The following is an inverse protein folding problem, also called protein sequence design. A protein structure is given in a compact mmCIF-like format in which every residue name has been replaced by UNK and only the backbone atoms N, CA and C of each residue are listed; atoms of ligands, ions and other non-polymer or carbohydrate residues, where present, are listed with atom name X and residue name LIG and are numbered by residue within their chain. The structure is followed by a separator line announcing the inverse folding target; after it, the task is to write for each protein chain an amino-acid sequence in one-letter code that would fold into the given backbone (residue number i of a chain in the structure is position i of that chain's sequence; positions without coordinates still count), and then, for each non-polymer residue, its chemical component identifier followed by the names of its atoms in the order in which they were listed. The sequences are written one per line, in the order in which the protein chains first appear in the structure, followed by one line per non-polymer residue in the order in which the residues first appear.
data_IF_326412012809
#
_entry.id   IF_326412012809
#
_cell.length_a   1.000
_cell.length_b   1.000
_cell.length_c   1.000
_cell.angle_alpha   90.00
_cell.angle_beta   90.00
_cell.angle_gamma   90.00
#
_symmetry.space_group_name_H-M   'P 1'
#
loop_
_entity.id
_entity.type
_entity.pdbx_description
1 polymer ?
#
# COMPACT_ATOMS: atom_id res chain seq x y z
N UNK A 1 -2.93 25.36 3.66
CA UNK A 1 -3.66 25.36 1.99
C UNK A 1 -2.74 25.18 1.06
N UNK A 2 -2.26 24.39 -0.13
CA UNK A 2 -2.40 24.44 -1.41
C UNK A 2 -2.80 24.34 -2.51
N UNK A 3 -3.28 24.95 -3.46
CA UNK A 3 -4.21 24.63 -4.24
C UNK A 3 -3.69 23.87 -5.57
N UNK A 4 -4.07 22.28 -5.99
CA UNK A 4 -3.25 22.21 -7.10
C UNK A 4 -4.37 22.23 -7.77
N UNK A 5 -4.07 22.39 -9.31
CA UNK A 5 -5.05 22.72 -10.46
C UNK A 5 -4.85 21.49 -11.39
N UNK A 6 -4.36 20.50 -11.06
CA UNK A 6 -4.03 19.47 -12.20
C UNK A 6 -4.97 18.77 -11.64
N UNK A 7 -4.86 17.41 -12.61
CA UNK A 7 -5.68 16.20 -12.59
C UNK A 7 -5.25 15.31 -10.96
N UNK A 8 -4.83 15.50 -10.55
CA UNK A 8 -4.14 15.39 -8.66
C UNK A 8 -5.07 15.11 -7.69
N UNK A 9 -6.00 16.90 -7.99
CA UNK A 9 -6.86 16.67 -7.08
C UNK A 9 -8.12 16.55 -7.32
N UNK A 10 -8.65 15.72 -8.81
CA UNK A 10 -9.88 15.05 -9.37
C UNK A 10 -9.73 13.88 -9.32
N UNK A 11 -10.32 12.85 -8.63
CA UNK A 11 -10.48 11.59 -8.68
C UNK A 11 -11.60 10.64 -9.17
N UNK A 12 -11.31 9.84 -9.49
CA UNK A 12 -12.62 8.71 -10.49
C UNK A 12 -12.28 7.36 -9.71
N UNK A 13 -13.69 6.51 -9.88
CA UNK A 13 -13.68 5.07 -9.13
C UNK A 13 -13.39 3.98 -10.52
N UNK A 14 -12.53 4.56 -11.49
CA UNK A 14 -12.07 4.00 -12.84
C UNK A 14 -12.78 4.77 -13.92
N UNK A 15 -12.60 4.28 -15.01
CA UNK A 15 -12.74 4.96 -16.75
C UNK A 15 -13.76 5.25 -16.72
N UNK A 16 -15.19 4.33 -15.94
CA UNK A 16 -16.39 5.13 -16.09
C UNK A 16 -16.57 4.90 -14.17
N UNK A 17 -17.91 5.86 -13.73
CA UNK A 17 -18.55 5.74 -12.64
C UNK A 17 -18.51 7.40 -12.15
N UNK A 18 -18.31 7.59 -10.89
CA UNK A 18 -18.59 8.60 -9.82
C UNK A 18 -17.25 8.90 -9.73
N UNK A 19 -16.75 10.10 -9.82
CA UNK A 19 -15.94 11.17 -9.66
C UNK A 19 -16.37 12.21 -9.56
N UNK A 20 -15.21 12.82 -9.07
CA UNK A 20 -14.89 14.56 -8.89
C UNK A 20 -13.74 14.78 -8.09
N UNK A 21 -13.73 16.69 -7.89
CA UNK A 21 -12.52 16.95 -6.99
C UNK A 21 -12.16 16.26 -5.41
N UNK A 22 -10.81 15.87 -5.34
CA UNK A 22 -10.82 16.24 -3.90
C UNK A 22 -9.61 16.45 -3.15
N UNK A 23 -9.53 16.54 -2.17
CA UNK A 23 -8.58 16.97 -1.79
C UNK A 23 -8.08 16.17 -0.79
N UNK A 24 -6.58 16.10 -0.38
CA UNK A 24 -5.83 15.44 0.48
C UNK A 24 -4.81 15.90 1.64
N UNK A 25 -4.71 15.20 2.64
CA UNK A 25 -4.47 15.48 4.06
C UNK A 25 -2.59 15.18 4.06
N UNK A 26 -1.81 15.59 3.60
CA UNK A 26 -0.11 15.24 3.67
C UNK A 26 0.40 15.72 5.20
N UNK A 27 1.40 14.61 5.54
CA UNK A 27 1.97 14.68 7.04
C UNK A 27 3.15 15.22 6.74
N UNK A 28 3.97 15.57 7.14
CA UNK A 28 5.52 15.84 7.32
C UNK A 28 6.42 16.04 8.15
N UNK A 29 6.88 14.85 7.54
CA UNK A 29 8.04 13.83 7.75
C UNK A 29 9.59 14.68 8.87
N UNK A 30 9.39 16.02 8.13
CA UNK A 30 10.66 16.99 8.01
C UNK A 30 11.57 16.58 7.07
N UNK A 31 12.43 17.89 7.46
CA UNK A 31 13.72 18.25 6.39
C UNK A 31 14.71 17.24 6.00
N UNK A 32 15.02 16.32 7.13
CA UNK A 32 15.31 15.34 7.00
C UNK A 32 15.20 14.41 5.91
N UNK A 33 14.01 14.15 5.30
CA UNK A 33 13.92 13.69 4.02
C UNK A 33 13.58 14.20 3.21
N UNK A 34 14.10 13.49 2.03
CA UNK A 34 13.82 14.23 0.41
C UNK A 34 12.39 14.47 -0.02
N UNK A 35 12.35 15.37 -0.79
CA UNK A 35 10.99 15.74 -0.99
C UNK A 35 10.58 16.94 -1.03
N UNK A 36 10.07 18.05 -1.85
CA UNK A 36 9.12 19.42 -1.64
C UNK A 36 7.73 19.22 -1.30
N UNK A 37 6.77 20.28 -1.36
CA UNK A 37 5.88 20.27 -0.96
C UNK A 37 4.56 20.02 -2.45
N UNK A 38 3.91 18.95 -1.92
CA UNK A 38 3.00 18.54 -3.02
C UNK A 38 2.56 19.87 -3.92
N UNK A 39 2.66 19.50 -4.80
CA UNK A 39 2.11 20.63 -6.40
C UNK A 39 3.25 21.02 -6.83
N UNK A 40 4.81 20.89 -6.52
CA UNK A 40 5.63 21.15 -7.00
C UNK A 40 6.54 20.42 -7.75
N UNK A 41 7.54 20.96 -9.10
CA UNK A 41 8.28 19.71 -9.79
C UNK A 41 9.25 18.61 -8.98
N UNK A 42 9.41 18.50 -7.56
CA UNK A 42 10.61 17.93 -6.50
C UNK A 42 9.66 17.56 -5.55
N UNK A 43 8.28 17.28 -5.81
CA UNK A 43 7.24 17.02 -4.23
C UNK A 43 7.71 15.17 -4.37
N UNK A 44 8.20 14.67 -5.04
CA UNK A 44 8.90 13.08 -5.03
C UNK A 44 9.43 12.73 -4.32
N UNK A 45 9.17 12.13 -2.90
CA UNK A 45 10.38 12.18 -1.96
C UNK A 45 9.30 11.58 -0.77
N UNK A 46 10.46 11.13 0.36
CA UNK A 46 9.27 10.86 1.59
C UNK A 46 9.19 11.67 2.63
N UNK A 47 9.13 12.75 2.43
CA UNK A 47 9.00 14.40 3.24
C UNK A 47 7.71 14.25 3.92
N UNK A 48 6.51 14.39 2.49
CA UNK A 48 5.18 14.82 2.29
C UNK A 48 4.55 13.40 2.11
N UNK A 49 4.14 12.85 3.03
CA UNK A 49 3.19 11.67 2.78
C UNK A 49 1.43 11.77 2.77
N UNK A 50 1.17 11.40 2.18
CA UNK A 50 -0.80 11.54 1.44
C UNK A 50 -0.72 10.78 2.55
N UNK A 51 -1.56 11.23 3.58
CA UNK A 51 -2.12 10.21 4.99
C UNK A 51 -4.03 10.16 4.93
N UNK A 52 -4.26 10.99 4.24
CA UNK A 52 -5.74 10.97 3.83
C UNK A 52 -6.07 11.79 2.69
N UNK A 53 -7.22 10.76 1.87
CA UNK A 53 -7.44 11.02 0.84
C UNK A 53 -9.39 11.76 0.95
N UNK A 54 -10.53 12.73 0.56
CA UNK A 54 -11.19 13.02 0.73
C UNK A 54 -11.89 13.52 -0.75
N UNK A 55 -12.70 13.07 -1.29
CA UNK A 55 -13.31 13.08 -2.51
C UNK A 55 -14.93 13.59 -2.44
N UNK A 56 -15.34 14.27 -3.29
CA UNK A 56 -16.19 15.18 -3.14
C UNK A 56 -17.23 14.78 -4.63
N UNK A 57 -17.95 13.53 -4.44
CA UNK A 57 -18.06 12.88 -5.96
C UNK A 57 -19.49 13.65 -6.28
N UNK A 58 -19.31 14.28 -7.81
CA UNK A 58 -20.23 15.35 -7.81
C UNK A 58 -20.89 14.49 -9.45
N UNK A 59 -19.59 13.93 -10.17
CA UNK A 59 -20.44 13.51 -11.37
C UNK A 59 -20.30 12.69 -11.50
N UNK A 60 -20.91 11.61 -12.76
CA UNK A 60 -20.73 10.29 -12.89
C UNK A 60 -20.13 9.99 -14.52
N UNK A 61 -18.90 9.50 -14.73
CA UNK A 61 -18.02 8.98 -15.59
C UNK A 61 -18.58 8.69 -16.73
N UNK A 62 -19.50 8.89 -18.09
CA UNK A 62 -19.88 7.78 -19.01
C UNK A 62 -18.37 7.13 -20.02
N UNK A 63 -18.89 6.38 -20.74
CA UNK A 63 -17.76 5.66 -21.73
C UNK A 63 -17.37 6.07 -22.69
N UNK A 64 -18.12 7.52 -23.17
CA UNK A 64 -17.80 8.67 -23.73
C UNK A 64 -17.06 9.57 -23.46
N UNK A 65 -16.63 9.45 -22.11
CA UNK A 65 -16.29 10.56 -21.37
C UNK A 65 -17.25 11.60 -20.92
N UNK A 66 -18.44 11.87 -21.08
CA UNK A 66 -19.11 12.44 -20.65
C UNK A 66 -19.09 12.34 -18.65
N UNK A 67 -19.18 13.73 -18.32
CA UNK A 67 -19.40 13.79 -16.88
C UNK A 67 -20.84 14.50 -16.47
N UNK A 68 -21.90 13.30 -16.27
CA UNK A 68 -23.19 13.59 -15.81
C UNK A 68 -23.42 14.60 -14.69
N UNK A 69 -24.14 15.28 -13.56
CA UNK A 69 -24.22 15.44 -12.60
C UNK A 69 -24.54 14.15 -12.18
N UNK A 70 -23.80 13.79 -10.38
CA UNK A 70 -25.20 12.75 -9.60
C UNK A 70 -26.44 13.66 -9.58
N UNK A 71 -27.69 12.57 -9.23
CA UNK A 71 -28.63 12.90 -9.14
C UNK A 71 -28.24 13.29 -7.50
N UNK A 72 -27.43 12.75 -6.79
CA UNK A 72 -27.28 13.04 -5.36
C UNK A 72 -25.50 13.29 -5.04
N UNK A 73 -25.34 14.41 -4.98
CA UNK A 73 -23.44 14.44 -4.25
C UNK A 73 -23.16 13.95 -2.98
N UNK A 74 -22.22 13.29 -3.38
CA UNK A 74 -21.85 12.51 -1.70
C UNK A 74 -20.18 12.86 -1.95
N UNK A 75 -19.91 12.68 -0.51
CA UNK A 75 -18.30 12.90 0.34
C UNK A 75 -17.70 11.39 0.12
N UNK A 76 -16.91 10.77 -0.02
CA UNK A 76 -15.99 9.58 0.57
C UNK A 76 -14.81 10.12 0.61
N UNK A 77 -14.46 9.27 2.01
CA UNK A 77 -13.04 9.49 2.16
C UNK A 77 -12.14 7.89 2.35
N UNK A 78 -11.21 8.27 2.47
CA UNK A 78 -9.73 7.03 2.44
C UNK A 78 -8.64 7.68 3.26
N UNK A 79 -8.38 6.51 4.34
CA UNK A 79 -6.97 6.71 5.04
C UNK A 79 -6.24 5.40 5.05
N UNK A 80 -4.92 5.83 4.37
CA UNK A 80 -3.95 4.75 4.26
C UNK A 80 -3.38 3.76 6.21
N UNK A 81 -4.35 2.93 6.33
CA UNK A 81 -4.07 2.20 7.74
C UNK A 81 -2.04 2.41 7.94
N UNK A 82 -1.61 2.27 7.27
CA UNK A 82 -0.05 1.83 7.42
C UNK A 82 0.62 3.17 7.65
N UNK A 83 -0.08 3.93 6.94
CA UNK A 83 0.18 5.87 6.68
C UNK A 83 -0.05 6.27 8.01
N UNK A 84 -0.86 5.99 8.77
CA UNK A 84 -1.63 6.64 9.73
C UNK A 84 -0.95 6.04 10.56
N UNK A 85 -0.50 4.87 10.69
CA UNK A 85 0.19 4.41 11.55
C UNK A 85 1.61 4.93 11.91
N UNK A 86 1.95 4.85 10.85
CA UNK A 86 3.31 4.99 10.75
C UNK A 86 3.91 6.73 11.63
N UNK A 87 2.96 7.07 11.39
CA UNK A 87 2.87 8.96 11.93
C UNK A 87 2.77 8.79 13.11
N UNK A 88 1.56 7.76 13.76
CA UNK A 88 1.19 7.89 15.22
C UNK A 88 2.31 7.13 15.70
N UNK A 89 3.33 6.13 15.18
CA UNK A 89 4.36 5.25 16.25
C UNK A 89 5.78 6.16 15.80
N UNK A 90 5.61 7.27 15.11
CA UNK A 90 7.08 8.11 14.93
C UNK A 90 7.66 7.03 13.93
N UNK A 91 7.46 6.72 12.58
CA UNK A 91 8.38 6.43 12.04
C UNK A 91 7.54 6.92 10.64
N UNK A 92 8.93 6.50 9.39
CA UNK A 92 8.76 7.27 8.18
C UNK A 92 7.89 6.07 7.10
N UNK A 93 8.97 4.92 7.28
CA UNK A 93 8.44 3.99 6.47
C UNK A 93 7.18 3.29 6.95
N UNK A 94 5.96 2.82 6.12
CA UNK A 94 5.03 1.86 6.41
C UNK A 94 5.48 0.81 6.47
N UNK A 95 6.77 -0.31 6.29
CA UNK A 95 7.13 -1.06 6.97
C UNK A 95 8.08 -1.07 8.11
N UNK A 96 8.03 -0.30 9.17
CA UNK A 96 8.43 0.07 10.48
C UNK A 96 7.43 0.14 11.37
N UNK A 97 6.31 0.12 11.13
CA UNK A 97 5.16 -0.32 11.89
C UNK A 97 5.24 -1.45 12.59
N UNK A 98 4.65 -1.37 13.41
CA UNK A 98 4.83 -2.74 14.61
C UNK A 98 4.40 -4.12 13.72
N UNK A 99 2.74 -3.91 13.05
CA UNK A 99 2.58 -5.11 12.21
C UNK A 99 3.34 -5.30 11.59
N UNK A 100 4.06 -4.67 10.54
CA UNK A 100 4.81 -5.28 9.36
C UNK A 100 6.43 -5.68 9.84
N UNK A 101 6.56 -5.12 11.30
CA UNK A 101 7.74 -5.44 11.56
C UNK A 101 7.77 -6.79 12.37
N UNK A 102 6.97 -7.27 13.09
CA UNK A 102 6.43 -8.46 13.56
C UNK A 102 7.02 -9.32 12.60
N UNK A 103 6.61 -9.11 11.32
CA UNK A 103 6.30 -10.30 10.16
C UNK A 103 7.83 -10.39 9.54
N UNK A 104 8.26 -9.12 9.41
CA UNK A 104 9.30 -8.81 8.83
C UNK A 104 10.94 -9.13 9.48
N UNK A 105 10.77 -9.18 11.06
CA UNK A 105 11.79 -9.80 12.15
C UNK A 105 11.67 -11.52 11.93
N UNK A 106 10.22 -11.98 11.78
CA UNK A 106 10.29 -13.38 11.99
C UNK A 106 10.78 -14.23 10.50
N UNK A 107 10.75 -13.60 9.44
CA UNK A 107 11.36 -13.45 8.43
C UNK A 107 13.09 -14.06 8.47
N UNK A 108 13.35 -12.86 9.02
CA UNK A 108 15.08 -12.74 8.72
C UNK A 108 15.38 -13.55 9.53
N UNK A 109 14.80 -13.86 10.96
CA UNK A 109 15.34 -14.68 11.93
C UNK A 109 15.12 -16.09 10.96
N UNK A 110 14.22 -16.32 10.12
CA UNK A 110 13.66 -17.88 9.68
C UNK A 110 14.93 -17.96 8.44
N UNK A 111 15.31 -16.54 7.94
CA UNK A 111 15.86 -16.86 6.45
C UNK A 111 17.81 -16.89 7.38
N UNK A 112 18.12 -16.83 8.73
CA UNK A 112 19.25 -16.33 9.12
C UNK A 112 20.12 -14.91 8.42
N UNK A 113 19.30 -13.58 9.00
CA UNK A 113 19.62 -12.87 8.15
C UNK A 113 19.14 -11.62 9.54
N UNK A 114 19.68 -10.44 9.20
CA UNK A 114 19.32 -9.38 10.21
C UNK A 114 18.89 -8.11 9.65
N UNK A 115 17.40 -7.89 9.69
CA UNK A 115 16.61 -6.61 8.99
C UNK A 115 18.05 -5.20 9.62
N UNK A 116 17.85 -4.28 8.94
CA UNK A 116 18.40 -3.70 8.62
C UNK A 116 20.24 -3.48 8.37
N UNK A 117 20.91 -4.59 8.01
CA UNK A 117 22.13 -4.88 7.87
C UNK A 117 22.31 -4.72 6.07
N UNK A 118 21.30 -4.84 5.76
CA UNK A 118 21.88 -4.76 3.92
C UNK A 118 20.46 -4.46 3.08
N UNK A 119 20.52 -3.05 2.54
CA UNK A 119 19.43 -2.81 2.08
C UNK A 119 18.68 -3.71 1.18
N UNK A 120 19.34 -4.41 -0.22
CA UNK A 120 18.78 -5.95 -0.91
C UNK A 120 18.18 -6.46 -0.35
N UNK A 121 18.18 -7.24 1.20
CA UNK A 121 17.83 -8.29 1.35
C UNK A 121 16.78 -7.82 2.48
N UNK A 122 16.95 -6.84 2.99
CA UNK A 122 15.74 -5.54 3.45
C UNK A 122 13.88 -5.42 3.12
N UNK A 123 15.36 -5.01 1.47
CA UNK A 123 13.87 -5.08 0.32
C UNK A 123 12.88 -6.12 0.38
N UNK A 124 13.98 -6.86 0.05
CA UNK A 124 13.31 -8.52 -0.09
C UNK A 124 12.45 -8.76 0.97
N UNK A 125 12.47 -8.83 2.60
CA UNK A 125 12.08 -9.30 3.50
C UNK A 125 10.62 -8.30 4.07
N UNK A 126 10.66 -6.93 3.41
CA UNK A 126 9.41 -6.13 3.26
C UNK A 126 8.50 -6.46 2.08
N UNK A 127 8.78 -6.95 0.87
CA UNK A 127 8.21 -7.90 0.07
C UNK A 127 7.33 -9.19 0.21
N UNK A 128 8.32 -9.72 1.04
CA UNK A 128 7.83 -10.88 1.69
C UNK A 128 6.44 -10.97 2.67
N UNK A 129 7.07 -9.40 3.59
CA UNK A 129 5.99 -8.96 4.59
C UNK A 129 4.54 -8.97 3.86
N UNK A 130 4.42 -7.32 3.23
CA UNK A 130 3.49 -7.17 2.60
C UNK A 130 2.59 -8.49 1.44
N UNK A 131 3.25 -8.98 0.68
CA UNK A 131 2.56 -10.24 0.00
C UNK A 131 2.48 -11.33 0.42
N UNK A 132 2.58 -11.59 1.49
CA UNK A 132 2.23 -12.61 2.75
C UNK A 132 0.73 -12.04 3.07
N UNK A 133 0.84 -11.15 3.55
CA UNK A 133 -0.99 -9.98 4.02
C UNK A 133 -1.61 -10.30 3.04
N UNK A 134 -1.30 -9.60 2.22
CA UNK A 134 -2.50 -9.71 0.97
C UNK A 134 -2.53 -11.19 0.08
N UNK A 135 -1.72 -12.09 0.13
CA UNK A 135 -2.00 -13.81 -0.30
C UNK A 135 -3.33 -14.13 0.87
N UNK A 136 -2.44 -13.97 1.99
CA UNK A 136 -3.34 -14.30 3.51
C UNK A 136 -4.50 -13.82 3.37
N UNK A 137 -5.41 -12.76 3.37
CA UNK A 137 -6.74 -11.99 2.81
C UNK A 137 -7.43 -12.55 1.79
N UNK A 138 -6.52 -12.43 0.71
CA UNK A 138 -7.17 -12.82 -0.82
C UNK A 138 -8.00 -13.96 -0.78
N UNK A 139 -7.05 -15.16 0.00
CA UNK A 139 -7.81 -16.67 -0.43
C UNK A 139 -8.95 -16.57 1.12
N UNK A 140 -8.77 -16.11 2.25
CA UNK A 140 -9.56 -16.00 2.76
C UNK A 140 -11.06 -15.33 2.59
N UNK A 141 -10.54 -14.54 1.82
CA UNK A 141 -11.68 -13.47 0.78
C UNK A 141 -12.39 -14.54 -0.15
N UNK A 142 -11.96 -15.91 -0.20
CA UNK A 142 -12.17 -16.85 -1.24
C UNK A 142 -11.54 -16.69 -2.79
N UNK A 143 -10.68 -16.19 -2.84
CA UNK A 143 -9.71 -15.67 -4.45
C UNK A 143 -8.69 -16.96 -4.34
N UNK A 144 -8.47 -17.95 -5.32
CA UNK A 144 -8.03 -18.68 -5.72
C UNK A 144 -7.07 -18.43 -6.54
N UNK A 145 -5.57 -18.88 -7.13
CA UNK A 145 -5.16 -18.75 -7.58
C UNK A 145 -5.39 -19.08 -8.80
N UNK A 146 -5.06 -18.46 -9.94
CA UNK A 146 -5.49 -18.56 -11.38
C UNK A 146 -4.90 -18.33 -12.57
N UNK A 147 -5.46 -18.39 -14.08
CA UNK A 147 -4.56 -18.03 -14.87
C UNK A 147 -5.31 -16.54 -15.55
N UNK A 148 -6.48 -16.50 -14.93
CA UNK A 148 -6.74 -14.85 -15.40
C UNK A 148 -7.82 -14.27 -14.03
N UNK A 149 -8.23 -12.88 -14.25
CA UNK A 149 -9.22 -12.13 -13.52
C UNK A 149 -8.27 -12.26 -12.05
N UNK A 150 -8.94 -11.99 -10.86
CA UNK A 150 -8.34 -11.51 -9.69
C UNK A 150 -7.05 -12.67 -9.14
N UNK A 151 -7.26 -14.18 -9.36
CA UNK A 151 -6.69 -14.69 -9.65
C UNK A 151 -4.94 -15.11 -9.97
N UNK A 152 -5.17 -14.06 -10.97
CA UNK A 152 -4.22 -14.27 -12.10
C UNK A 152 -3.17 -13.49 -11.11
N UNK A 153 -3.92 -12.07 -10.46
CA UNK A 153 -3.21 -10.91 -9.63
C UNK A 153 -2.73 -11.79 -8.45
N UNK A 154 -3.16 -12.05 -7.97
CA UNK A 154 -2.86 -13.56 -6.52
C UNK A 154 -1.74 -14.16 -7.14
N UNK A 155 -1.68 -14.93 -8.28
CA UNK A 155 -0.53 -15.66 -8.42
C UNK A 155 0.28 -15.00 -8.17
N UNK A 156 0.67 -13.67 -9.05
CA UNK A 156 1.49 -12.73 -9.33
C UNK A 156 2.01 -12.51 -8.06
N UNK A 157 1.49 -12.07 -7.06
CA UNK A 157 1.69 -11.62 -5.79
C UNK A 157 2.89 -12.77 -5.05
N UNK A 158 2.05 -14.03 -5.60
CA UNK A 158 2.75 -14.94 -4.18
C UNK A 158 4.02 -15.39 -5.25
N UNK A 159 4.09 -15.50 -6.40
CA UNK A 159 5.05 -15.59 -7.46
C UNK A 159 6.58 -14.58 -6.72
N UNK A 160 6.02 -12.97 -7.23
CA UNK A 160 6.53 -12.45 -6.37
C UNK A 160 7.13 -12.54 -5.05
N UNK A 161 6.65 -13.04 -3.96
CA UNK A 161 7.16 -13.07 -2.64
C UNK A 161 7.97 -14.58 -2.87
N UNK A 162 7.44 -15.68 -3.59
CA UNK A 162 9.22 -16.60 -3.86
C UNK A 162 10.09 -16.61 -4.34
N UNK A 163 10.00 -15.26 -5.43
CA UNK A 163 11.28 -15.20 -6.22
C UNK A 163 12.06 -14.13 -4.94
N UNK A 164 11.52 -13.32 -4.01
CA UNK A 164 12.09 -12.59 -2.98
C UNK A 164 12.53 -13.73 -2.13
N UNK A 165 12.22 -14.42 -1.42
CA UNK A 165 12.16 -15.55 -0.75
C UNK A 165 13.75 -16.24 -1.10
N UNK A 166 13.98 -16.59 -2.60
CA UNK A 166 14.59 -17.21 -2.98
C UNK A 166 16.10 -16.16 -3.32
N UNK A 167 15.66 -15.34 -3.26
CA UNK A 167 16.72 -13.80 -3.31
C UNK A 167 17.57 -14.08 -2.05
N UNK A 168 16.72 -13.98 -1.18
CA UNK A 168 17.11 -14.29 0.42
C UNK A 168 18.10 -15.84 0.24
N UNK A 169 18.02 -16.16 0.00
CA UNK A 169 18.78 -17.63 -0.16
C UNK A 169 17.82 -18.88 0.26
N UNK A 170 16.95 -18.68 0.51
CA UNK A 170 15.95 -19.79 1.18
C UNK A 170 15.07 -20.78 0.20
N UNK A 171 15.16 -21.55 -0.41
CA UNK A 171 14.85 -22.59 -1.44
C UNK A 171 13.58 -23.51 -0.94
N UNK A 172 13.47 -23.98 0.54
CA UNK A 172 12.62 -24.37 0.68
C UNK A 172 10.84 -24.06 1.03
N UNK A 173 10.13 -24.30 0.75
CA UNK A 173 8.38 -23.94 1.55
C UNK A 173 8.33 -23.08 2.73
N UNK A 174 8.15 -21.71 2.31
CA UNK A 174 8.78 -20.34 3.70
C UNK A 174 7.65 -19.80 3.82
N UNK A 175 6.98 -18.90 2.99
CA UNK A 175 5.72 -18.21 3.27
C UNK A 175 4.50 -19.09 4.59
N UNK A 176 3.96 -20.31 4.30
CA UNK A 176 3.33 -20.74 4.90
C UNK A 176 3.35 -21.04 6.32
N UNK A 177 5.18 -20.66 6.80
CA UNK A 177 5.58 -20.90 8.05
C UNK A 177 5.61 -19.52 8.92
N UNK A 178 5.15 -18.57 8.03
CA UNK A 178 4.68 -17.20 8.66
C UNK A 178 3.77 -16.81 8.84
N UNK A 179 2.41 -17.79 8.58
CA UNK A 179 1.06 -17.66 8.38
C UNK A 179 0.80 -17.72 9.77
N UNK A 180 1.33 -18.56 11.22
CA UNK A 180 1.26 -18.27 12.41
C UNK A 180 2.02 -17.33 13.06
N UNK A 181 2.17 -15.82 12.64
CA UNK A 181 2.70 -14.67 13.09
C UNK A 181 1.74 -13.94 12.21
N UNK A 182 1.35 -13.83 11.14
CA UNK A 182 0.91 -13.07 10.86
C UNK A 182 -0.88 -13.34 11.07
N UNK A 183 -1.20 -14.18 11.79
CA UNK A 183 -2.17 -14.40 12.59
C UNK A 183 -2.24 -13.89 13.82
N UNK A 184 -1.34 -13.82 14.76
CA UNK A 184 -1.15 -13.50 15.86
C UNK A 184 -1.18 -11.39 15.84
N UNK A 185 -0.52 -10.95 14.64
CA UNK A 185 -0.51 -9.61 14.54
C UNK A 185 -2.04 -9.16 13.93
N UNK A 186 -2.70 -9.90 13.08
CA UNK A 186 -3.85 -9.30 12.99
C UNK A 186 -5.10 -9.65 13.15
N UNK A 187 -5.06 -10.57 14.39
CA UNK A 187 -6.24 -11.48 15.10
C UNK A 187 -6.71 -12.77 14.03
N UNK A 188 -8.01 -13.26 14.99
CA UNK A 188 -8.26 -14.81 14.49
C UNK A 188 -9.01 -14.40 13.77
#
# INVERSE_FOLDING_TARGET
IIKIATDDNFWSAGDTGPCGPSTEIFYDHGDQYGGDKPGTPDEDGDRFIEIWNIVFMQYDRQADGEMKPLPKTGVGTGCGLERITAVMQGVNMNYDIDLFQAIIQKSAEMAGLNYGENDETDVSLRVIADHLRATAFLLTDGVMPSNEGRGYVLRRIMRRAMRHINMIGVTEPFMFKLVPVLCRVMGE
#
